data_IF_173281125848
#
_entry.id   IF_173281125848
#
_cell.length_a   1.000
_cell.length_b   1.000
_cell.length_c   1.000
_cell.angle_alpha   90.00
_cell.angle_beta   90.00
_cell.angle_gamma   90.00
#
_symmetry.space_group_name_H-M   'P 1'
#
loop_
_entity.id
_entity.type
_entity.pdbx_description
1 polymer ?
#
# COMPACT_ATOMS: atom_id res chain seq x y z
N UNK A 1 34.50 -7.11 50.19
CA UNK A 1 33.34 -7.46 50.28
C UNK A 1 32.73 -7.97 48.94
N UNK A 2 32.51 -8.90 48.41
CA UNK A 2 31.97 -9.61 46.87
C UNK A 2 30.72 -10.06 47.45
N UNK A 3 29.62 -9.40 47.20
CA UNK A 3 27.53 -9.75 47.00
C UNK A 3 28.59 -10.94 46.44
N UNK A 4 27.75 -12.09 46.89
CA UNK A 4 27.43 -13.15 45.94
C UNK A 4 25.93 -12.94 45.28
N UNK A 5 25.99 -12.68 43.91
CA UNK A 5 24.85 -12.58 43.37
C UNK A 5 24.22 -14.31 43.34
N UNK A 6 22.68 -14.13 44.03
CA UNK A 6 22.17 -15.55 43.66
C UNK A 6 21.29 -15.54 42.37
N UNK A 7 21.13 -16.12 41.19
CA UNK A 7 20.59 -15.99 40.28
C UNK A 7 18.78 -16.23 40.62
N UNK A 8 17.98 -15.70 40.64
CA UNK A 8 16.42 -16.07 40.93
C UNK A 8 16.09 -17.06 39.70
N UNK A 9 15.43 -17.56 40.10
CA UNK A 9 14.23 -18.58 38.78
C UNK A 9 13.93 -18.01 37.94
N UNK A 10 13.89 -18.59 36.36
CA UNK A 10 13.88 -18.22 35.41
C UNK A 10 12.29 -18.67 35.41
N UNK A 11 11.53 -17.63 35.57
CA UNK A 11 9.52 -17.65 35.24
C UNK A 11 9.60 -17.36 33.94
N UNK A 12 8.20 -18.08 33.37
CA UNK A 12 8.05 -17.59 31.84
C UNK A 12 7.72 -16.16 31.74
N UNK A 13 8.24 -15.22 30.86
CA UNK A 13 7.68 -14.05 30.93
C UNK A 13 6.06 -13.76 30.65
N UNK A 14 5.85 -12.82 31.89
CA UNK A 14 4.57 -12.46 31.67
C UNK A 14 3.64 -12.23 30.45
N UNK A 15 2.41 -13.01 30.28
CA UNK A 15 1.77 -12.76 29.39
C UNK A 15 1.34 -11.54 28.30
N UNK A 16 1.73 -10.86 29.14
CA UNK A 16 0.93 -9.15 29.32
C UNK A 16 2.29 -8.49 28.63
N UNK A 17 3.58 -8.82 28.58
CA UNK A 17 4.55 -8.59 27.91
C UNK A 17 4.91 -9.41 26.41
N UNK A 18 4.72 -10.90 26.46
CA UNK A 18 4.92 -11.28 24.84
C UNK A 18 3.31 -11.57 24.44
N UNK A 19 3.83 -11.48 22.39
CA UNK A 19 2.64 -11.76 21.92
C UNK A 19 2.17 -10.12 21.06
N UNK A 20 0.63 -10.36 21.17
CA UNK A 20 0.26 -9.10 20.27
C UNK A 20 -0.27 -8.67 21.26
N UNK A 21 -0.78 -8.95 22.63
CA UNK A 21 -1.31 -8.12 23.59
C UNK A 21 -0.19 -7.41 24.22
N UNK A 22 1.36 -7.53 24.59
CA UNK A 22 2.29 -7.18 24.78
C UNK A 22 2.79 -6.25 23.72
N UNK A 23 2.57 -6.18 22.43
CA UNK A 23 2.75 -5.35 21.17
C UNK A 23 2.10 -4.47 21.63
N UNK A 24 0.44 -4.50 21.31
CA UNK A 24 -0.48 -3.44 21.49
C UNK A 24 -0.40 -2.30 22.40
N UNK A 25 -0.10 -2.96 24.00
CA UNK A 25 0.58 -2.13 24.81
C UNK A 25 1.62 -1.18 25.08
N UNK A 26 2.50 -1.81 24.30
CA UNK A 26 3.76 -0.82 24.26
C UNK A 26 3.59 0.04 22.95
N UNK A 27 2.88 -0.30 22.23
CA UNK A 27 2.66 0.93 20.66
C UNK A 27 1.87 1.20 20.74
N UNK A 28 0.71 0.83 21.15
CA UNK A 28 -0.72 2.01 20.61
C UNK A 28 -1.23 2.44 22.63
N UNK A 29 -0.85 1.68 23.59
CA UNK A 29 -1.04 2.14 25.07
C UNK A 29 0.32 2.53 26.13
N UNK A 30 0.97 3.25 25.14
CA UNK A 30 2.70 3.36 25.99
C UNK A 30 2.71 4.79 26.73
N UNK A 31 1.99 5.96 26.57
CA UNK A 31 1.72 7.36 27.04
C UNK A 31 0.27 7.35 27.10
N UNK A 32 0.20 8.32 28.22
CA UNK A 32 -1.66 8.74 28.31
C UNK A 32 -2.24 9.22 27.08
N UNK A 33 -1.23 10.43 26.40
CA UNK A 33 -1.52 10.61 25.23
C UNK A 33 -1.57 9.76 24.13
N UNK A 34 -0.90 8.88 23.66
CA UNK A 34 -1.16 7.36 22.58
C UNK A 34 -2.20 6.69 23.36
N UNK A 35 -2.82 6.53 24.57
CA UNK A 35 -4.08 6.39 24.82
C UNK A 35 -5.03 6.99 24.20
N UNK A 36 -5.28 8.37 24.84
CA UNK A 36 -6.65 9.02 23.88
C UNK A 36 -6.38 9.48 23.01
N UNK A 37 -5.18 9.09 22.24
CA UNK A 37 -5.28 9.41 20.72
C UNK A 37 -6.02 7.76 20.45
N UNK A 38 -5.41 7.15 20.56
CA UNK A 38 -6.29 5.66 20.08
C UNK A 38 -7.50 5.57 20.58
N UNK A 39 -8.01 5.86 21.76
CA UNK A 39 -9.57 6.03 22.17
C UNK A 39 -10.35 6.81 21.08
N UNK A 40 -9.37 8.46 21.12
CA UNK A 40 -9.94 9.20 19.83
C UNK A 40 -10.32 8.29 18.08
N UNK A 41 -9.47 8.13 17.91
CA UNK A 41 -9.38 6.80 16.68
C UNK A 41 -10.53 6.08 16.27
N UNK A 42 -10.84 5.34 17.96
CA UNK A 42 -11.26 3.94 17.55
C UNK A 42 -12.92 4.81 18.12
N UNK A 43 -13.19 5.67 18.61
CA UNK A 43 -14.35 6.62 18.80
C UNK A 43 -14.89 7.43 17.01
N UNK A 44 -14.02 7.80 16.68
CA UNK A 44 -14.67 8.49 15.15
C UNK A 44 -14.37 7.24 14.11
N UNK A 45 -13.63 5.90 14.19
CA UNK A 45 -13.99 5.02 13.25
C UNK A 45 -15.26 4.22 13.59
N UNK A 46 -15.85 4.28 15.36
CA UNK A 46 -17.32 3.79 15.77
C UNK A 46 -18.28 4.62 15.13
N UNK A 47 -18.06 6.11 14.63
CA UNK A 47 -18.69 7.12 14.36
C UNK A 47 -19.44 6.88 12.93
N UNK A 48 -18.10 6.81 11.96
CA UNK A 48 -18.08 6.73 10.60
C UNK A 48 -18.37 5.05 10.00
N UNK A 49 -17.67 3.77 10.44
CA UNK A 49 -17.90 3.01 10.09
C UNK A 49 -19.33 2.30 10.09
N UNK A 50 -20.15 2.54 10.56
CA UNK A 50 -21.81 1.99 10.44
C UNK A 50 -22.80 2.68 9.88
N UNK A 51 -22.30 4.05 9.23
CA UNK A 51 -23.20 4.65 8.20
C UNK A 51 -22.34 4.94 6.70
N UNK A 52 -21.14 4.15 6.91
CA UNK A 52 -20.56 3.82 5.74
C UNK A 52 -20.88 2.65 5.16
N UNK A 53 -20.88 1.65 6.05
CA UNK A 53 -21.46 0.62 5.62
C UNK A 53 -22.73 -0.11 5.46
N UNK A 54 -23.49 1.08 5.92
CA UNK A 54 -24.92 0.88 5.60
C UNK A 54 -25.19 1.79 3.90
N UNK A 55 -24.63 2.50 3.65
CA UNK A 55 -24.56 3.04 2.82
C UNK A 55 -23.78 2.54 1.16
N UNK A 56 -23.09 1.64 1.58
CA UNK A 56 -21.56 1.16 0.97
C UNK A 56 -22.56 -0.44 0.29
N UNK A 57 -23.29 -0.59 1.23
CA UNK A 57 -23.97 -2.22 1.12
C UNK A 57 -25.05 -2.29 1.35
N UNK A 58 -25.46 -1.95 2.58
CA UNK A 58 -27.09 -2.36 2.76
C UNK A 58 -27.73 -1.76 1.76
N UNK A 59 -27.30 -0.43 1.45
CA UNK A 59 -28.71 0.59 0.96
C UNK A 59 -27.94 0.80 -0.94
N UNK A 60 -27.19 -0.33 -0.92
CA UNK A 60 -26.78 -0.16 -2.42
C UNK A 60 -27.27 -0.68 -3.51
N UNK A 61 -27.32 -0.05 -4.22
CA UNK A 61 -27.65 -0.34 -5.93
C UNK A 61 -26.48 -1.10 -6.54
N UNK A 62 -26.92 -2.68 -6.75
CA UNK A 62 -25.86 -3.72 -7.13
C UNK A 62 -26.57 -4.10 -8.43
N UNK A 63 -27.32 -4.09 -8.99
CA UNK A 63 -27.75 -4.52 -10.37
C UNK A 63 -28.54 -3.13 -10.93
N UNK A 64 -28.16 -3.48 -12.65
CA UNK A 64 -28.63 -2.56 -13.47
C UNK A 64 -28.17 -2.22 -14.76
N UNK A 65 -28.44 -1.53 -15.84
CA UNK A 65 -27.53 -1.56 -17.20
C UNK A 65 -26.81 0.04 -17.54
N UNK A 66 -27.20 1.10 -16.29
CA UNK A 66 -27.56 2.15 -16.67
C UNK A 66 -27.52 3.36 -15.22
N UNK A 67 -27.09 4.36 -15.19
CA UNK A 67 -26.82 5.26 -14.38
C UNK A 67 -28.57 5.52 -13.55
N UNK A 68 -29.43 5.34 -14.49
CA UNK A 68 -31.11 5.54 -14.39
C UNK A 68 -31.50 4.69 -13.17
N UNK A 69 -30.63 3.00 -13.09
CA UNK A 69 -30.69 2.43 -12.38
C UNK A 69 -30.31 2.40 -10.67
N UNK A 70 -29.41 4.05 -10.17
CA UNK A 70 -28.99 4.30 -9.29
C UNK A 70 -30.34 4.84 -8.37
N UNK A 71 -31.14 4.07 -7.49
CA UNK A 71 -31.96 5.15 -6.27
C UNK A 71 -31.60 6.38 -6.13
N UNK A 72 -30.04 6.41 -5.89
CA UNK A 72 -29.87 7.51 -4.97
C UNK A 72 -29.53 8.00 -3.57
N UNK A 73 -30.24 6.76 -3.08
CA UNK A 73 -30.09 6.86 -1.52
C UNK A 73 -28.62 5.63 -0.83
N UNK A 74 -28.06 4.84 -1.42
CA UNK A 74 -26.94 4.42 -1.47
C UNK A 74 -25.26 4.36 -2.11
N UNK A 75 -25.15 3.31 -2.13
CA UNK A 75 -23.75 3.96 -3.43
C UNK A 75 -24.47 2.96 -4.58
N UNK A 76 -24.24 3.62 -5.79
CA UNK A 76 -24.34 2.96 -6.91
C UNK A 76 -23.40 2.35 -7.57
N UNK A 77 -23.15 0.65 -7.21
CA UNK A 77 -22.39 -0.20 -7.78
C UNK A 77 -22.18 -0.55 -8.89
N UNK A 78 -23.26 0.03 -9.69
CA UNK A 78 -23.79 -0.58 -11.37
C UNK A 78 -22.69 0.47 -12.05
N UNK A 79 -22.97 2.05 -11.44
CA UNK A 79 -21.86 3.18 -11.92
C UNK A 79 -20.46 2.44 -11.82
N UNK A 80 -20.03 1.87 -10.66
CA UNK A 80 -18.23 1.95 -10.54
C UNK A 80 -17.93 0.73 -11.39
N UNK A 81 -19.19 -0.20 -11.75
CA UNK A 81 -18.69 -1.46 -12.59
C UNK A 81 -18.78 -1.01 -14.03
N UNK A 82 -19.77 -0.29 -14.75
CA UNK A 82 -19.35 0.65 -16.17
C UNK A 82 -18.51 0.84 -16.26
N UNK A 83 -18.03 1.92 -14.92
CA UNK A 83 -16.47 2.97 -15.46
C UNK A 83 -15.21 2.42 -14.95
N UNK A 84 -15.16 0.78 -14.24
CA UNK A 84 -13.85 0.31 -13.63
C UNK A 84 -12.89 0.68 -14.64
N UNK A 85 -12.67 0.73 -15.97
CA UNK A 85 -11.57 0.50 -16.47
C UNK A 85 -11.21 2.17 -16.20
N UNK A 86 -11.84 3.18 -16.51
CA UNK A 86 -11.57 4.40 -16.48
C UNK A 86 -11.22 5.03 -14.89
N UNK A 87 -11.44 4.25 -13.96
CA UNK A 87 -10.80 4.63 -12.66
C UNK A 87 -9.65 3.73 -12.53
N UNK A 88 -9.26 2.71 -13.44
CA UNK A 88 -7.90 2.24 -13.35
C UNK A 88 -6.62 2.97 -14.17
N UNK A 89 -7.66 3.27 -15.20
CA UNK A 89 -6.40 3.68 -16.23
C UNK A 89 -6.59 4.92 -16.42
N UNK A 90 -7.40 5.64 -16.35
CA UNK A 90 -8.09 7.69 -16.71
C UNK A 90 -8.68 7.49 -17.74
N UNK A 91 -8.47 9.00 -17.92
CA UNK A 91 -9.21 9.53 -18.97
C UNK A 91 -8.44 9.30 -20.75
N UNK A 92 -7.81 8.19 -21.30
CA UNK A 92 -7.37 7.55 -21.94
C UNK A 92 -8.29 7.19 -22.98
N UNK A 93 -8.49 7.68 -24.78
CA UNK A 93 -9.16 7.27 -25.42
C UNK A 93 -8.61 5.97 -26.05
N UNK A 94 -9.44 5.16 -26.05
CA UNK A 94 -9.17 3.87 -26.78
C UNK A 94 -8.08 3.67 -27.59
N UNK A 95 -7.63 4.37 -28.33
CA UNK A 95 -6.47 4.32 -29.77
C UNK A 95 -5.04 4.22 -28.39
N UNK A 96 -4.88 4.85 -27.50
CA UNK A 96 -3.92 4.77 -26.66
C UNK A 96 -4.05 4.35 -25.05
N UNK A 97 -4.81 3.28 -25.50
CA UNK A 97 -4.94 2.53 -23.55
C UNK A 97 -4.08 1.16 -24.03
N UNK A 98 -2.82 1.12 -24.50
CA UNK A 98 -1.93 0.09 -24.89
C UNK A 98 -0.45 1.10 -24.07
N UNK A 99 -0.54 2.23 -24.07
CA UNK A 99 0.62 2.73 -22.95
C UNK A 99 0.15 2.48 -21.58
N UNK A 100 -0.69 2.96 -21.13
CA UNK A 100 -1.00 2.29 -19.47
C UNK A 100 -0.93 0.75 -18.99
N UNK A 101 -1.50 -0.13 -20.03
CA UNK A 101 -1.60 -1.38 -20.15
C UNK A 101 0.55 -1.93 -19.91
N UNK A 102 1.11 -1.56 -21.32
CA UNK A 102 2.35 -1.53 -21.10
C UNK A 102 3.06 -1.14 -20.43
N UNK A 103 2.91 -0.13 -19.53
CA UNK A 103 3.59 0.73 -18.10
C UNK A 103 3.35 -0.24 -16.64
N UNK A 104 1.96 -0.84 -16.89
CA UNK A 104 1.41 -1.62 -16.02
C UNK A 104 2.19 -3.12 -15.91
N UNK A 105 2.39 -3.61 -17.26
CA UNK A 105 2.90 -5.04 -17.65
C UNK A 105 4.47 -4.83 -17.68
N UNK A 106 4.87 -4.19 -17.39
CA UNK A 106 6.65 -3.48 -17.44
C UNK A 106 6.92 -3.96 -15.93
N UNK A 107 5.80 -2.73 -15.13
CA UNK A 107 6.20 -2.86 -13.71
C UNK A 107 5.95 -3.93 -13.31
N UNK A 108 4.67 -4.56 -13.94
CA UNK A 108 4.97 -6.09 -12.99
C UNK A 108 6.43 -7.30 -13.21
N UNK A 109 6.42 -7.04 -14.38
CA UNK A 109 7.55 -7.94 -14.70
C UNK A 109 8.92 -7.60 -14.31
N UNK A 110 8.77 -6.25 -14.16
CA UNK A 110 10.09 -5.95 -13.18
C UNK A 110 9.98 -6.12 -11.85
N UNK A 111 8.64 -6.05 -11.27
CA UNK A 111 8.73 -6.29 -9.63
C UNK A 111 8.51 -7.65 -9.45
N UNK A 112 8.23 -8.91 -10.86
CA UNK A 112 8.85 -10.03 -10.54
C UNK A 112 10.05 -10.56 -10.62
N UNK A 113 10.99 -9.80 -11.19
CA UNK A 113 12.38 -10.02 -11.73
C UNK A 113 13.02 -9.63 -10.05
N UNK A 114 12.23 -8.48 -9.97
CA UNK A 114 12.96 -8.33 -7.93
C UNK A 114 12.29 -9.22 -7.05
N UNK A 115 11.80 -9.97 -7.02
CA UNK A 115 11.05 -10.64 -5.96
C UNK A 115 11.71 -12.46 -6.72
N UNK A 116 11.78 -12.57 -7.73
CA UNK A 116 13.08 -13.39 -8.10
C UNK A 116 14.27 -13.33 -6.66
N UNK A 117 14.85 -14.24 -6.10
CA UNK A 117 15.88 -14.08 -5.18
C UNK A 117 16.91 -14.70 -5.98
N UNK A 118 16.60 -15.76 -6.85
CA UNK A 118 17.68 -16.40 -7.47
C UNK A 118 18.60 -16.11 -8.51
N UNK A 119 18.84 -14.83 -9.16
CA UNK A 119 19.06 -14.44 -10.88
C UNK A 119 20.84 -14.05 -10.47
N UNK A 120 21.24 -15.05 -10.96
CA UNK A 120 22.74 -14.97 -11.08
C UNK A 120 23.60 -13.28 -11.90
N UNK A 121 22.31 -12.34 -12.15
CA UNK A 121 22.90 -11.35 -13.01
C UNK A 121 22.00 -10.19 -12.40
N UNK A 122 21.66 -9.88 -11.22
CA UNK A 122 21.32 -8.89 -10.20
C UNK A 122 22.09 -7.39 -11.27
N UNK A 123 23.23 -7.61 -11.48
CA UNK A 123 24.27 -6.20 -11.30
C UNK A 123 24.27 -5.85 -12.83
N UNK A 124 23.94 -6.79 -13.95
CA UNK A 124 24.58 -6.40 -15.74
C UNK A 124 23.45 -5.86 -16.02
N UNK A 125 22.08 -4.94 -15.59
CA UNK A 125 21.70 -4.34 -16.79
C UNK A 125 20.25 -3.39 -15.87
N UNK A 126 21.67 -1.85 -15.75
CA UNK A 126 20.88 -0.67 -15.32
C UNK A 126 20.13 0.02 -16.13
N UNK A 127 20.40 -0.23 -17.70
CA UNK A 127 19.43 0.41 -18.53
C UNK A 127 18.06 0.01 -19.09
N UNK A 128 17.60 -1.01 -18.42
CA UNK A 128 15.71 -1.72 -19.46
C UNK A 128 15.30 -0.78 -18.88
N UNK A 129 14.87 -0.37 -17.36
CA UNK A 129 13.66 0.71 -17.51
C UNK A 129 14.00 2.24 -18.18
N UNK A 130 15.10 2.85 -18.21
CA UNK A 130 15.47 3.78 -19.33
C UNK A 130 15.47 3.72 -20.80
N UNK A 131 15.77 2.46 -21.61
CA UNK A 131 15.41 2.40 -22.78
C UNK A 131 13.47 2.36 -22.58
N UNK A 132 13.10 2.26 -22.07
CA UNK A 132 11.28 1.71 -22.32
C UNK A 132 10.82 3.07 -21.87
N UNK A 133 11.72 4.18 -20.78
CA UNK A 133 10.93 5.89 -21.16
C UNK A 133 11.97 6.62 -21.69
N UNK A 134 12.59 6.00 -22.72
CA UNK A 134 13.27 6.97 -24.06
C UNK A 134 12.30 6.92 -25.37
N UNK A 135 12.35 5.46 -25.17
CA UNK A 135 11.25 4.73 -26.42
C UNK A 135 9.67 5.08 -26.59
N UNK A 136 8.54 5.71 -25.50
CA UNK A 136 7.71 6.68 -25.55
C UNK A 136 7.91 7.78 -25.31
N UNK A 137 6.92 8.49 -26.44
CA UNK A 137 7.13 9.63 -26.89
C UNK A 137 6.45 10.61 -25.85
N UNK A 138 6.86 10.42 -24.27
CA UNK A 138 6.65 11.60 -23.47
C UNK A 138 7.35 11.91 -23.03
N UNK A 139 8.21 12.83 -23.90
CA UNK A 139 9.56 13.59 -23.93
C UNK A 139 9.71 14.64 -22.91
N UNK A 140 8.33 14.70 -21.70
CA UNK A 140 8.24 15.87 -20.66
C UNK A 140 8.24 15.61 -19.06
N UNK A 141 8.76 14.10 -19.03
CA UNK A 141 9.19 13.91 -17.88
C UNK A 141 10.93 13.59 -17.55
N UNK A 142 11.55 14.75 -17.87
CA UNK A 142 12.88 14.43 -17.93
C UNK A 142 13.41 14.98 -16.38
N UNK A 143 12.73 15.33 -15.31
CA UNK A 143 13.03 15.50 -14.23
C UNK A 143 13.53 14.68 -12.95
N UNK A 144 12.90 13.32 -13.31
CA UNK A 144 13.34 12.48 -12.10
C UNK A 144 14.95 11.38 -12.53
N UNK A 145 15.92 11.84 -13.12
CA UNK A 145 16.82 10.74 -13.34
C UNK A 145 18.12 11.62 -12.50
N UNK A 146 17.74 12.53 -11.67
CA UNK A 146 18.66 12.89 -10.29
C UNK A 146 18.69 12.01 -9.69
N UNK A 147 17.78 10.91 -9.38
CA UNK A 147 17.95 10.13 -8.44
C UNK A 147 18.48 8.46 -8.53
N UNK A 148 19.47 8.46 -9.27
CA UNK A 148 20.14 7.37 -9.84
C UNK A 148 21.82 7.83 -8.85
N UNK A 149 22.01 8.74 -8.65
CA UNK A 149 22.74 8.75 -7.27
C UNK A 149 22.45 8.89 -5.96
N UNK A 150 21.28 8.51 -5.58
CA UNK A 150 21.42 8.12 -4.45
C UNK A 150 21.57 6.75 -4.55
N UNK A 151 20.75 5.88 -5.31
CA UNK A 151 20.73 4.63 -5.13
C UNK A 151 22.58 3.95 -5.33
N UNK A 152 23.21 4.94 -5.71
CA UNK A 152 25.01 4.56 -5.46
C UNK A 152 25.28 4.23 -4.22
N UNK A 153 24.72 5.74 -3.83
CA UNK A 153 25.07 5.70 -1.70
C UNK A 153 24.29 4.77 -0.95
N UNK A 154 23.67 4.33 -1.48
CA UNK A 154 23.07 3.26 -0.33
C UNK A 154 24.26 1.83 -0.35
N UNK A 155 24.22 1.53 -1.61
CA UNK A 155 25.15 0.12 -2.03
C UNK A 155 26.56 0.33 -1.53
N UNK A 156 26.99 1.00 -1.14
CA UNK A 156 28.36 1.12 -0.94
C UNK A 156 29.75 0.55 -0.80
N UNK A 157 29.85 0.86 -2.61
CA UNK A 157 31.12 0.28 -2.84
C UNK A 157 32.34 1.39 -2.17
N UNK A 158 32.89 1.09 -0.99
CA UNK A 158 34.13 1.32 -0.32
C UNK A 158 35.65 0.93 -1.17
#
# INVERSE_FOLDING_TARGET
MTIAHTPHPDLPPPLTSVGVVGWLRRNLFSTPLNTLLTLGAFYLLYRVLPPMINWTLLDADWAGTGREACSGEGACWVFVRLRFLHFMVGFYPESELWRPVATFGLAGLLLLYLLIKNLPHKAGLPDLPCLFFHLSPFSSFTAGCSDCLWWRRINGAG
#
